data_IF_905998690327
#
_entry.id   IF_905998690327
#
_cell.length_a   1.000
_cell.length_b   1.000
_cell.length_c   1.000
_cell.angle_alpha   90.00
_cell.angle_beta   90.00
_cell.angle_gamma   90.00
#
_symmetry.space_group_name_H-M   'P 1'
#
loop_
_entity.id
_entity.type
_entity.pdbx_description
1 polymer ?
#
# COMPACT_ATOMS: atom_id res chain seq x y z
N UNK A 1 13.95 -22.97 16.30
CA UNK A 1 14.86 -23.90 14.93
C UNK A 1 13.65 -25.09 14.53
N UNK A 2 12.76 -24.88 13.66
CA UNK A 2 11.85 -25.82 13.24
C UNK A 2 13.19 -26.85 11.73
N UNK A 3 13.83 -27.89 11.45
CA UNK A 3 14.50 -28.65 10.58
C UNK A 3 13.56 -29.25 10.13
N UNK A 4 13.44 -28.72 8.39
CA UNK A 4 12.60 -29.06 7.50
C UNK A 4 13.11 -30.16 6.79
N UNK A 5 12.63 -31.20 7.42
CA UNK A 5 12.89 -32.87 6.45
C UNK A 5 12.40 -32.80 4.68
N UNK A 6 13.62 -32.71 4.43
CA UNK A 6 13.65 -33.22 2.87
C UNK A 6 13.12 -34.29 2.75
N UNK A 7 12.64 -34.82 1.46
CA UNK A 7 11.70 -36.58 1.35
C UNK A 7 13.30 -36.75 1.01
N UNK A 8 13.19 -38.21 1.26
CA UNK A 8 14.21 -39.04 1.25
C UNK A 8 14.40 -39.65 -0.48
N UNK A 9 14.97 -39.42 -1.05
CA UNK A 9 15.12 -39.74 -2.73
C UNK A 9 15.95 -41.28 -2.78
N UNK A 10 15.02 -42.60 -3.53
CA UNK A 10 15.72 -43.53 -3.44
C UNK A 10 16.60 -43.69 -4.57
N UNK A 11 17.92 -44.53 -4.38
CA UNK A 11 18.56 -44.93 -5.03
C UNK A 11 19.40 -44.31 -5.60
N UNK A 12 20.66 -44.72 -5.99
CA UNK A 12 21.21 -44.10 -7.10
C UNK A 12 21.40 -44.69 -8.72
N UNK A 13 21.80 -43.91 -9.29
CA UNK A 13 21.35 -43.77 -10.75
C UNK A 13 22.54 -43.09 -11.27
N UNK A 14 24.10 -43.90 -11.39
CA UNK A 14 24.95 -42.97 -12.32
C UNK A 14 24.25 -42.74 -14.04
N UNK A 15 24.15 -41.65 -13.72
CA UNK A 15 23.74 -40.96 -14.81
C UNK A 15 24.95 -41.00 -15.69
N UNK A 16 24.53 -41.67 -17.03
CA UNK A 16 25.88 -42.17 -18.34
C UNK A 16 25.66 -40.84 -19.10
N UNK A 17 26.72 -40.19 -19.46
CA UNK A 17 27.10 -38.65 -20.70
C UNK A 17 25.95 -39.44 -21.57
N UNK A 18 25.14 -39.08 -21.89
CA UNK A 18 24.34 -38.93 -23.10
C UNK A 18 23.16 -39.53 -23.60
N UNK A 19 22.73 -39.77 -22.05
CA UNK A 19 20.87 -39.67 -22.78
C UNK A 19 20.45 -38.41 -21.99
N UNK A 20 19.71 -37.40 -23.35
CA UNK A 20 19.17 -36.72 -23.49
C UNK A 20 17.45 -37.24 -23.16
N UNK A 21 17.39 -36.22 -21.75
CA UNK A 21 16.17 -36.75 -21.58
C UNK A 21 14.96 -36.03 -22.43
N UNK A 22 13.78 -36.83 -22.73
CA UNK A 22 12.87 -36.47 -23.79
C UNK A 22 12.17 -34.70 -23.51
N UNK A 23 12.28 -34.05 -24.91
CA UNK A 23 11.78 -32.54 -24.20
C UNK A 23 10.25 -32.79 -23.80
N UNK A 24 9.33 -33.93 -23.72
CA UNK A 24 8.39 -33.76 -23.00
C UNK A 24 8.24 -33.71 -21.77
N UNK A 25 9.36 -34.11 -21.16
CA UNK A 25 9.22 -33.65 -19.11
C UNK A 25 9.25 -32.23 -19.10
N UNK A 26 9.73 -31.20 -19.95
CA UNK A 26 9.55 -29.89 -19.62
C UNK A 26 8.54 -28.96 -19.58
N UNK A 27 8.20 -29.70 -21.11
CA UNK A 27 6.43 -28.69 -20.98
C UNK A 27 5.38 -28.97 -20.54
N UNK A 28 5.41 -29.92 -19.53
CA UNK A 28 4.53 -29.91 -18.34
C UNK A 28 5.21 -29.38 -17.58
N UNK A 29 6.19 -29.19 -16.67
CA UNK A 29 6.67 -28.58 -16.07
C UNK A 29 6.60 -26.44 -16.19
N UNK A 30 6.90 -26.21 -17.05
CA UNK A 30 6.96 -24.76 -17.87
C UNK A 30 5.46 -24.69 -17.75
N UNK A 31 4.19 -25.63 -17.95
CA UNK A 31 2.38 -24.66 -18.12
C UNK A 31 2.23 -24.62 -16.71
N UNK A 32 2.56 -25.87 -15.97
CA UNK A 32 2.26 -25.64 -14.07
C UNK A 32 2.96 -24.77 -13.76
N UNK A 33 4.15 -24.40 -14.11
CA UNK A 33 4.72 -23.59 -13.43
C UNK A 33 4.31 -21.77 -13.71
N UNK A 34 3.91 -21.81 -14.82
CA UNK A 34 2.87 -20.37 -15.65
C UNK A 34 1.55 -20.54 -14.98
N UNK A 35 0.87 -21.37 -14.86
CA UNK A 35 -0.11 -21.71 -14.22
C UNK A 35 -0.31 -21.27 -12.55
N UNK A 36 0.58 -21.84 -11.86
CA UNK A 36 1.06 -21.54 -10.80
C UNK A 36 0.89 -19.68 -10.43
N UNK A 37 2.04 -19.69 -11.32
CA UNK A 37 2.16 -17.96 -11.11
C UNK A 37 1.22 -17.03 -11.74
N UNK A 38 0.30 -17.58 -12.42
CA UNK A 38 -0.81 -16.86 -13.29
C UNK A 38 -1.71 -16.92 -11.85
N UNK A 39 -2.18 -17.74 -11.67
CA UNK A 39 -3.21 -17.88 -10.24
C UNK A 39 -2.68 -17.15 -9.30
N UNK A 40 -1.56 -17.43 -8.71
CA UNK A 40 -0.80 -16.48 -7.29
C UNK A 40 -1.31 -15.06 -7.38
N UNK A 41 -1.02 -14.54 -8.92
CA UNK A 41 -1.53 -13.07 -9.30
C UNK A 41 -2.55 -12.84 -9.28
N UNK A 42 -3.71 -13.33 -9.35
CA UNK A 42 -4.93 -13.34 -9.72
C UNK A 42 -5.61 -12.84 -8.67
N UNK A 43 -5.06 -12.85 -7.19
CA UNK A 43 -6.01 -12.52 -5.85
C UNK A 43 -4.72 -11.71 -5.22
N UNK A 44 -4.28 -11.21 -5.76
CA UNK A 44 -3.24 -9.68 -5.08
C UNK A 44 -4.11 -8.41 -5.10
N UNK A 45 -3.89 -8.43 -3.75
CA UNK A 45 -5.21 -7.02 -2.83
C UNK A 45 -4.41 -5.83 -2.83
N UNK A 46 -4.09 -5.30 -3.55
CA UNK A 46 -3.21 -4.40 -3.89
C UNK A 46 -4.53 -2.85 -3.88
N UNK A 47 -4.78 -2.11 -2.73
CA UNK A 47 -5.81 -1.67 -1.96
C UNK A 47 -4.85 -0.01 -1.73
N UNK A 48 -5.38 1.23 -2.23
CA UNK A 48 -5.21 2.15 -1.77
C UNK A 48 -6.23 2.80 -0.84
N UNK A 49 -5.51 3.32 0.50
CA UNK A 49 -6.64 3.26 1.59
C UNK A 49 -6.53 5.52 1.57
N UNK A 50 -7.51 5.90 1.26
CA UNK A 50 -7.71 7.33 0.96
C UNK A 50 -8.61 8.32 1.74
N UNK A 51 -8.12 9.40 1.67
CA UNK A 51 -8.92 10.25 2.50
C UNK A 51 -8.14 11.62 3.22
N UNK A 52 -9.20 12.32 3.47
CA UNK A 52 -7.90 13.57 4.22
C UNK A 52 -7.30 13.51 5.34
N UNK A 53 -6.48 14.33 5.68
CA UNK A 53 -5.33 13.90 7.10
C UNK A 53 -6.41 14.50 8.42
N UNK A 54 -6.75 12.93 8.90
CA UNK A 54 -7.34 12.71 10.31
C UNK A 54 -8.51 11.53 10.00
N UNK A 55 -8.85 11.36 9.12
CA UNK A 55 -9.94 10.32 8.60
C UNK A 55 -9.83 9.31 8.83
N UNK A 56 -8.86 8.78 9.69
CA UNK A 56 -8.72 7.29 10.11
C UNK A 56 -8.24 6.51 9.05
N UNK A 57 -7.34 6.52 8.34
CA UNK A 57 -6.86 6.01 7.16
C UNK A 57 -5.62 4.65 8.17
N UNK A 58 -4.84 5.32 8.99
CA UNK A 58 -3.81 4.09 9.86
C UNK A 58 -4.23 3.14 10.32
N UNK A 59 -5.68 3.59 11.37
CA UNK A 59 -6.67 2.99 12.29
C UNK A 59 -7.06 1.61 11.83
N UNK A 60 -7.71 1.83 10.39
CA UNK A 60 -8.47 0.66 9.55
C UNK A 60 -7.25 0.11 8.52
N UNK A 61 -5.99 1.08 8.08
CA UNK A 61 -5.09 -0.34 7.70
C UNK A 61 -4.27 -1.43 8.79
N UNK A 62 -4.15 -0.40 9.97
CA UNK A 62 -3.99 -1.80 11.12
C UNK A 62 -4.44 -2.62 11.16
N UNK A 63 -6.09 -2.44 11.26
CA UNK A 63 -7.22 -3.54 11.40
C UNK A 63 -7.20 -4.99 10.19
N UNK A 64 -6.97 -4.02 8.29
CA UNK A 64 -6.82 -4.47 7.40
C UNK A 64 -5.48 -5.51 7.19
N UNK A 65 -4.62 -5.00 7.88
CA UNK A 65 -3.46 -6.00 7.81
C UNK A 65 -3.47 -7.28 8.38
N UNK A 66 -3.60 -7.25 10.05
CA UNK A 66 -4.13 -8.06 10.90
C UNK A 66 -5.31 -9.30 10.01
N UNK A 67 -6.41 -8.75 9.92
CA UNK A 67 -7.57 -9.58 9.23
C UNK A 67 -7.02 -9.91 7.64
N UNK A 68 -6.20 -9.63 6.97
CA UNK A 68 -6.07 -10.17 5.62
C UNK A 68 -5.12 -10.22 5.42
N UNK A 69 -3.90 -10.08 6.43
CA UNK A 69 -2.20 -10.34 5.64
C UNK A 69 -1.32 -9.83 4.52
N UNK A 70 -2.46 -8.29 4.50
CA UNK A 70 -1.71 -8.15 3.60
C UNK A 70 -0.18 -7.01 3.94
N UNK A 71 0.50 -6.61 2.94
CA UNK A 71 1.50 -5.63 3.36
C UNK A 71 0.97 -4.17 3.26
N UNK A 72 2.21 -3.43 3.84
CA UNK A 72 1.61 -1.75 4.57
C UNK A 72 2.65 -1.14 3.74
N UNK A 73 2.15 0.04 2.90
CA UNK A 73 3.34 1.01 3.00
C UNK A 73 2.82 2.62 3.19
N UNK A 74 3.19 2.58 4.63
CA UNK A 74 2.94 4.41 4.87
C UNK A 74 4.06 5.18 4.74
N UNK A 75 3.57 5.96 3.83
CA UNK A 75 4.51 6.77 3.27
C UNK A 75 4.75 8.05 4.32
N UNK A 76 3.96 8.58 5.35
CA UNK A 76 3.86 8.99 6.30
C UNK A 76 5.50 8.63 7.05
N UNK A 77 4.46 7.16 7.28
CA UNK A 77 5.64 6.79 8.67
C UNK A 77 6.95 6.24 8.04
N UNK A 78 7.22 6.23 6.85
CA UNK A 78 8.37 5.70 6.27
C UNK A 78 9.32 7.40 6.67
N UNK A 79 8.75 8.41 6.42
CA UNK A 79 9.42 9.95 6.29
C UNK A 79 9.78 10.29 7.74
N UNK A 80 8.39 10.10 8.38
CA UNK A 80 9.03 9.96 9.93
C UNK A 80 10.22 9.22 10.53
N UNK A 81 10.15 8.02 10.23
CA UNK A 81 11.40 7.01 10.39
C UNK A 81 12.80 7.68 9.67
N UNK A 82 12.80 8.37 8.90
CA UNK A 82 14.35 8.55 8.02
C UNK A 82 14.04 9.90 9.04
N UNK A 83 13.18 10.91 9.10
CA UNK A 83 13.43 12.18 9.92
C UNK A 83 14.22 11.44 11.41
N UNK A 84 13.35 10.67 11.85
CA UNK A 84 13.80 10.30 13.68
C UNK A 84 15.43 9.45 13.45
N UNK A 85 16.07 9.34 11.57
CA UNK A 85 17.33 8.72 11.91
C UNK A 85 18.03 9.81 11.36
N UNK A 86 17.57 11.13 11.14
CA UNK A 86 18.75 12.00 10.80
C UNK A 86 19.22 11.78 9.13
N UNK A 87 18.31 10.92 8.48
CA UNK A 87 19.26 11.37 6.83
C UNK A 87 19.22 12.03 5.80
N UNK A 88 19.36 12.52 5.08
CA UNK A 88 19.42 13.42 4.31
C UNK A 88 17.99 13.77 3.88
N UNK A 89 17.53 12.25 3.78
CA UNK A 89 16.24 11.84 2.69
C UNK A 89 15.09 12.63 4.03
N UNK A 90 14.98 11.75 5.62
CA UNK A 90 14.91 12.96 6.64
C UNK A 90 14.75 14.38 6.47
N UNK A 91 15.69 14.94 6.50
CA UNK A 91 16.40 16.35 6.97
C UNK A 91 15.93 16.64 5.15
N UNK A 92 15.25 16.24 4.40
CA UNK A 92 14.02 16.82 3.26
C UNK A 92 13.16 17.13 3.33
N UNK A 93 12.31 15.69 3.81
CA UNK A 93 11.31 15.50 4.36
C UNK A 93 10.50 16.28 5.78
N UNK A 94 11.51 16.65 6.40
CA UNK A 94 11.19 17.56 7.44
C UNK A 94 10.71 18.84 7.27
N UNK A 95 11.19 19.45 6.34
CA UNK A 95 10.88 20.71 5.75
C UNK A 95 9.75 20.86 5.31
N UNK A 96 8.89 19.77 4.42
CA UNK A 96 7.63 19.76 3.76
C UNK A 96 6.77 19.17 4.26
N UNK A 97 6.91 18.47 5.01
CA UNK A 97 5.95 18.10 6.34
C UNK A 97 5.73 19.08 7.18
N UNK A 98 6.52 19.94 7.78
CA UNK A 98 6.85 21.02 9.01
C UNK A 98 5.68 22.10 8.22
N UNK A 99 5.69 22.26 6.77
CA UNK A 99 5.02 23.69 5.84
C UNK A 99 3.97 22.95 5.65
N UNK A 100 3.34 21.26 6.00
CA UNK A 100 1.91 21.01 5.73
C UNK A 100 2.11 20.64 4.19
N UNK A 101 3.47 20.42 3.40
CA UNK A 101 3.23 19.94 1.92
C UNK A 101 3.42 19.08 1.64
N UNK A 102 3.28 18.81 0.16
CA UNK A 102 3.94 17.02 -0.57
C UNK A 102 5.49 17.11 -0.62
N UNK A 103 6.27 15.95 -0.38
CA UNK A 103 7.07 15.59 -1.07
C UNK A 103 7.14 15.55 -2.25
N UNK A 104 8.23 15.94 -3.21
CA UNK A 104 7.86 15.78 -4.53
C UNK A 104 7.86 14.54 -5.25
N UNK A 105 7.54 14.41 -6.23
CA UNK A 105 6.14 13.47 -6.52
C UNK A 105 7.70 12.28 -7.41
N UNK A 106 8.48 12.34 -7.66
CA UNK A 106 9.98 11.33 -8.11
C UNK A 106 10.43 11.04 -6.98
N UNK A 107 10.51 11.72 -5.63
CA UNK A 107 11.17 11.14 -5.15
C UNK A 107 10.28 10.17 -3.85
N UNK A 108 9.07 10.63 -3.88
CA UNK A 108 7.76 10.14 -3.14
C UNK A 108 7.46 8.38 -4.42
N UNK A 109 7.99 8.24 -5.74
CA UNK A 109 7.71 7.59 -6.49
C UNK A 109 8.93 6.27 -6.21
N UNK A 110 10.60 6.96 -6.01
CA UNK A 110 11.74 6.07 -5.87
C UNK A 110 11.51 5.60 -4.60
N UNK A 111 11.07 5.85 -3.41
CA UNK A 111 10.87 5.01 -1.97
C UNK A 111 9.93 4.72 -2.11
N UNK A 112 8.98 4.80 -2.86
CA UNK A 112 7.02 3.37 -3.11
C UNK A 112 7.94 2.08 -3.26
N UNK A 113 8.48 2.15 -4.60
CA UNK A 113 8.92 1.12 -5.65
C UNK A 113 10.20 0.58 -4.87
N UNK A 114 10.72 1.27 -3.95
CA UNK A 114 12.15 0.61 -3.61
C UNK A 114 11.02 -0.47 -2.03
N UNK A 115 10.47 0.16 -1.39
CA UNK A 115 9.34 -0.71 -0.29
C UNK A 115 8.52 -1.51 -0.48
N UNK A 116 7.94 -1.71 -1.97
CA UNK A 116 7.24 -2.25 -2.61
C UNK A 116 7.83 -3.70 -3.05
N UNK A 117 9.29 -3.50 -3.84
CA UNK A 117 9.86 -4.68 -4.13
C UNK A 117 11.15 -5.29 -2.91
N UNK A 118 10.96 -4.80 -1.75
CA UNK A 118 11.51 -5.43 -0.62
C UNK A 118 10.53 -6.24 -0.11
N UNK A 119 8.96 -6.13 -0.13
CA UNK A 119 8.12 -7.60 0.00
C UNK A 119 8.18 -8.72 -0.65
N UNK A 120 9.37 -8.88 -1.64
CA UNK A 120 9.42 -10.23 -2.34
C UNK A 120 8.16 -10.55 -3.36
N UNK A 121 8.26 -11.71 -3.92
CA UNK A 121 6.91 -12.03 -4.57
C UNK A 121 6.09 -13.22 -2.98
N UNK A 122 4.80 -13.40 -3.47
CA UNK A 122 3.84 -13.90 -2.23
C UNK A 122 3.39 -13.37 -1.44
N UNK A 123 3.52 -12.64 -1.23
CA UNK A 123 2.76 -11.30 -0.36
C UNK A 123 1.02 -11.21 -1.32
N UNK A 124 -0.21 -11.29 -0.15
CA UNK A 124 -0.77 -11.19 -0.55
C UNK A 124 -1.93 -10.10 -1.21
N UNK A 125 -1.15 -8.81 -0.99
CA UNK A 125 -1.37 -7.90 -1.13
C UNK A 125 -0.66 -6.66 -0.47
N UNK A 126 -0.94 -5.23 -1.21
CA UNK A 126 -0.47 -4.08 -0.12
C UNK A 126 -1.39 -3.17 -0.03
N UNK A 127 -1.43 -2.47 1.27
CA UNK A 127 -2.29 -1.06 1.37
C UNK A 127 -1.27 -0.08 1.38
N UNK A 128 -1.36 0.48 0.64
CA UNK A 128 -0.94 1.91 -0.08
C UNK A 128 -1.73 3.26 0.71
N UNK A 129 -1.09 3.67 2.36
CA UNK A 129 -1.47 4.55 3.19
C UNK A 129 -0.52 5.42 3.15
N UNK A 130 -1.29 6.98 2.33
CA UNK A 130 -0.70 8.27 2.12
C UNK A 130 -0.10 8.51 1.05
N UNK A 131 -0.39 7.38 -0.65
CA UNK A 131 0.21 7.56 -1.44
C UNK A 131 -0.72 6.92 -2.56
N UNK A 132 -1.54 6.90 -3.59
CA UNK A 132 -0.94 8.16 -4.37
C UNK A 132 -1.85 9.62 -3.13
N UNK A 133 -0.72 10.67 -3.97
CA UNK A 133 -1.72 12.34 -3.05
C UNK A 133 -1.66 13.10 -4.48
N UNK A 134 -1.36 12.80 -5.53
CA UNK A 134 -1.18 13.69 -7.34
C UNK A 134 -1.63 12.77 -7.78
N UNK A 135 -1.91 13.36 -9.34
CA UNK A 135 -2.23 12.47 -10.32
C UNK A 135 -1.24 12.03 -10.82
N UNK A 136 -0.10 12.55 -10.94
CA UNK A 136 0.84 12.31 -11.78
C UNK A 136 1.46 10.70 -10.82
N UNK A 137 1.71 10.65 -9.06
CA UNK A 137 1.51 9.80 -8.44
C UNK A 137 0.98 8.48 -8.45
N UNK A 138 -0.46 8.77 -9.46
CA UNK A 138 -1.33 7.53 -9.59
C UNK A 138 -0.95 6.72 -10.63
N UNK A 139 -0.50 7.71 -11.84
CA UNK A 139 -0.34 7.25 -12.73
C UNK A 139 0.45 6.47 -12.87
N UNK A 140 2.26 6.70 -11.76
CA UNK A 140 2.99 6.39 -11.63
C UNK A 140 3.22 4.75 -10.68
N UNK A 141 2.23 4.82 -9.59
CA UNK A 141 1.76 3.70 -9.33
C UNK A 141 0.81 2.34 -10.26
N UNK A 142 -0.28 3.01 -10.83
CA UNK A 142 -0.33 2.55 -12.10
C UNK A 142 0.54 1.41 -12.78
N UNK A 143 1.84 2.73 -13.89
CA UNK A 143 2.49 2.11 -14.55
C UNK A 143 3.34 0.87 -13.47
N UNK A 144 4.05 0.97 -12.33
CA UNK A 144 4.76 0.66 -11.46
C UNK A 144 4.20 -0.72 -11.02
N UNK A 145 2.79 -0.90 -10.77
CA UNK A 145 2.18 -2.17 -10.55
C UNK A 145 1.85 -2.93 -11.93
N UNK A 146 1.86 -2.45 -12.98
CA UNK A 146 1.73 -3.10 -14.63
C UNK A 146 3.01 -3.89 -14.89
N UNK A 147 4.24 -3.26 -14.81
CA UNK A 147 5.35 -3.25 -14.79
C UNK A 147 5.57 -5.25 -14.04
N UNK A 148 4.95 -5.43 -13.12
CA UNK A 148 4.68 -6.05 -12.21
C UNK A 148 3.84 -7.08 -11.95
N UNK A 149 2.89 -7.09 -13.43
CA UNK A 149 1.81 -7.84 -13.50
C UNK A 149 0.81 -7.53 -12.82
N UNK A 150 0.69 -6.80 -11.59
CA UNK A 150 -0.56 -6.31 -11.06
C UNK A 150 -1.26 -4.82 -11.13
N UNK A 151 -2.13 -4.67 -10.47
CA UNK A 151 -2.93 -3.23 -10.47
C UNK A 151 -3.47 -2.96 -8.97
N UNK A 152 -4.15 -1.77 -8.77
CA UNK A 152 -4.76 -0.97 -7.93
C UNK A 152 -6.24 -2.66 -7.72
N UNK A 153 -6.49 -3.07 -6.73
CA UNK A 153 -7.50 -3.18 -7.14
C UNK A 153 -9.15 -2.47 -6.35
N UNK A 154 -8.52 -2.14 -5.22
CA UNK A 154 -9.96 -0.80 -4.97
C UNK A 154 -8.89 0.53 -4.48
N UNK A 155 -9.54 1.78 -4.85
CA UNK A 155 -9.55 2.33 -3.70
C UNK A 155 -10.48 3.00 -3.18
N UNK A 156 -10.33 2.97 -1.32
CA UNK A 156 -11.73 3.37 -0.84
C UNK A 156 -11.22 4.82 0.31
N UNK A 157 -12.01 5.39 -0.13
CA UNK A 157 -11.79 6.41 -0.01
C UNK A 157 -13.13 6.92 1.79
N UNK A 158 -12.07 7.05 3.11
CA UNK A 158 -12.89 7.28 3.87
C UNK A 158 -13.23 8.76 3.98
N UNK A 159 -14.61 8.95 3.97
CA UNK A 159 -15.29 10.44 3.87
C UNK A 159 -15.41 10.73 5.19
N UNK A 160 -14.89 11.96 5.33
CA UNK A 160 -15.17 12.65 6.67
C UNK A 160 -15.43 14.24 7.06
N UNK A 161 -16.20 14.65 7.70
CA UNK A 161 -16.74 16.02 7.26
C UNK A 161 -15.24 17.18 8.03
N UNK A 162 -14.78 18.31 7.19
CA UNK A 162 -13.67 18.91 8.00
C UNK A 162 -13.67 19.48 9.01
N UNK A 163 -15.18 19.60 10.32
CA UNK A 163 -14.89 19.93 11.29
C UNK A 163 -14.18 18.84 12.52
N UNK A 164 -14.87 17.25 11.59
CA UNK A 164 -14.55 16.45 12.52
C UNK A 164 -13.17 15.88 12.79
N UNK A 165 -12.77 16.23 11.54
CA UNK A 165 -11.01 15.84 10.59
C UNK A 165 -10.46 16.50 11.75
N UNK A 166 -10.44 17.78 12.00
CA UNK A 166 -9.58 19.42 12.63
C UNK A 166 -9.65 18.86 14.24
N UNK A 167 -11.16 18.48 15.22
CA UNK A 167 -10.76 17.88 16.00
C UNK A 167 -10.19 16.46 16.41
N UNK A 168 -10.51 15.61 15.42
CA UNK A 168 -9.08 13.99 15.74
C UNK A 168 -7.67 14.95 15.28
N UNK A 169 -7.53 15.56 14.43
CA UNK A 169 -6.15 15.91 13.99
C UNK A 169 -5.79 16.85 15.66
N UNK A 170 -6.28 17.91 16.21
CA UNK A 170 -5.58 18.31 17.56
C UNK A 170 -5.66 17.11 18.73
N UNK A 171 -6.82 16.25 18.52
CA UNK A 171 -6.54 15.54 20.12
C UNK A 171 -5.50 14.37 19.52
N UNK A 172 -4.98 14.31 18.40
CA UNK A 172 -4.09 13.25 17.96
C UNK A 172 -2.82 14.45 18.29
N UNK A 173 -2.38 15.53 18.12
CA UNK A 173 -1.35 16.20 18.28
C UNK A 173 -1.34 16.24 19.86
N UNK A 174 -2.58 16.71 20.70
CA UNK A 174 -2.05 16.36 21.93
C UNK A 174 -1.21 15.14 22.60
N UNK A 175 -2.20 13.75 22.50
CA UNK A 175 -1.63 12.06 22.17
C UNK A 175 -0.45 12.35 22.49
N UNK A 176 -0.43 12.22 20.90
CA UNK A 176 1.19 11.62 20.11
C UNK A 176 2.12 12.70 19.90
N UNK A 177 2.21 14.08 20.50
CA UNK A 177 3.32 14.74 20.35
C UNK A 177 3.53 15.25 18.42
N UNK A 178 2.99 14.99 17.98
CA UNK A 178 3.01 15.10 16.08
C UNK A 178 3.56 15.92 15.75
N UNK A 179 4.20 17.25 15.35
CA UNK A 179 4.28 18.30 14.93
C UNK A 179 3.74 19.28 14.36
N UNK A 180 3.30 18.29 13.18
CA UNK A 180 1.83 18.73 12.37
C UNK A 180 0.92 18.40 12.42
N UNK A 181 0.91 18.45 13.76
CA UNK A 181 -0.96 18.07 14.44
C UNK A 181 -1.25 19.27 15.17
N UNK A 182 -0.41 20.48 14.70
CA UNK A 182 -0.80 22.05 15.39
C UNK A 182 -1.67 22.60 14.32
N UNK A 183 -2.73 23.81 14.68
CA UNK A 183 -3.92 24.25 13.84
C UNK A 183 -3.58 25.09 12.40
N UNK A 184 -2.52 25.63 12.86
CA UNK A 184 -2.15 25.69 11.40
C UNK A 184 -1.70 24.87 10.24
N UNK A 185 -0.69 24.24 10.64
CA UNK A 185 0.09 23.55 9.88
C UNK A 185 -1.57 22.46 9.40
N UNK A 186 -2.22 22.40 10.21
CA UNK A 186 -3.80 21.12 10.18
C UNK A 186 -4.51 22.25 8.53
N UNK A 187 -4.44 23.20 8.79
CA UNK A 187 -5.44 24.17 8.08
C UNK A 187 -4.50 24.33 6.32
N UNK A 188 -3.08 23.88 6.57
CA UNK A 188 -2.23 23.64 5.01
C UNK A 188 -2.19 22.55 4.80
N UNK A 189 -2.49 21.30 5.46
CA UNK A 189 -2.54 20.30 4.94
C UNK A 189 -4.06 19.89 4.14
N UNK A 190 -5.03 20.63 5.18
CA UNK A 190 -6.47 20.26 4.28
C UNK A 190 -6.51 21.04 3.15
N UNK A 191 -6.00 22.42 2.67
CA UNK A 191 -5.44 23.15 1.99
C UNK A 191 -4.97 22.22 0.46
N UNK A 192 -4.10 21.97 1.04
CA UNK A 192 -3.10 20.90 0.14
C UNK A 192 -3.71 19.40 -0.31
N UNK A 193 -4.68 19.09 0.51
CA UNK A 193 -5.75 17.66 0.36
C UNK A 193 -6.34 18.21 -0.64
N UNK A 194 -7.44 19.42 0.01
CA UNK A 194 -8.54 20.10 -1.53
C UNK A 194 -8.09 19.86 -2.89
N UNK A 195 -6.76 20.76 -3.05
CA UNK A 195 -6.17 21.26 -4.29
C UNK A 195 -5.61 20.33 -4.71
N UNK A 196 -4.76 19.04 -4.57
CA UNK A 196 -3.92 18.34 -5.03
C UNK A 196 -4.55 16.98 -4.82
N UNK A 197 -4.80 16.65 -3.47
CA UNK A 197 -5.29 14.91 -2.94
C UNK A 197 -6.87 14.82 -3.99
N UNK A 198 -7.87 15.52 -3.19
CA UNK A 198 -9.08 15.35 -3.33
C UNK A 198 -9.34 15.20 -5.11
N UNK A 199 -9.05 15.28 -6.03
CA UNK A 199 -9.00 15.31 -7.77
C UNK A 199 -8.88 13.94 -7.70
N UNK A 200 -7.84 13.31 -7.18
CA UNK A 200 -7.41 11.75 -7.07
C UNK A 200 -9.02 11.11 -7.28
N UNK A 201 -9.79 11.36 -6.16
CA UNK A 201 -11.36 10.77 -6.60
C UNK A 201 -11.88 10.51 -7.75
N UNK A 202 -11.94 11.26 -8.61
CA UNK A 202 -12.83 11.48 -10.11
C UNK A 202 -11.56 10.68 -10.60
N UNK A 203 -10.31 10.80 -10.64
CA UNK A 203 -9.56 9.60 -11.61
C UNK A 203 -9.95 8.26 -10.97
N UNK A 204 -9.80 8.04 -9.66
CA UNK A 204 -9.97 6.24 -9.39
C UNK A 204 -11.46 5.75 -9.93
N UNK A 205 -12.49 7.11 -9.91
CA UNK A 205 -13.98 6.66 -10.84
C UNK A 205 -14.01 6.57 -11.96
N UNK A 206 -12.72 6.85 -12.55
CA UNK A 206 -13.07 6.77 -13.88
C UNK A 206 -12.53 5.63 -14.35
N UNK A 207 -11.56 4.96 -13.63
CA UNK A 207 -10.76 3.73 -13.37
C UNK A 207 -11.38 2.57 -13.13
N UNK A 208 -12.91 3.07 -12.39
CA UNK A 208 -13.25 2.05 -11.76
C UNK A 208 -13.54 0.98 -10.89
N UNK A 209 -12.56 2.05 -9.95
CA UNK A 209 -12.01 1.11 -8.45
C UNK A 209 -12.12 1.70 -7.45
N UNK A 210 -12.63 2.99 -7.20
CA UNK A 210 -13.64 4.05 -6.21
C UNK A 210 -14.27 3.61 -5.82
N UNK A 211 -14.56 3.35 -4.28
CA UNK A 211 -15.52 3.12 -2.67
C UNK A 211 -15.50 4.14 -2.10
N UNK A 212 -16.73 4.55 -1.74
CA UNK A 212 -16.97 5.69 -1.05
C UNK A 212 -17.14 5.05 0.38
N UNK A 213 -16.46 5.24 1.17
CA UNK A 213 -16.80 4.81 2.72
C UNK A 213 -16.89 5.96 3.50
N UNK A 214 -18.17 5.83 4.45
CA UNK A 214 -18.65 6.60 5.65
C UNK A 214 -17.56 6.59 6.71
N UNK A 215 -16.19 7.74 7.01
CA UNK A 215 -15.97 7.28 7.49
C UNK A 215 -16.26 7.76 9.43
N UNK A 216 -17.47 8.41 9.34
CA UNK A 216 -17.76 8.57 10.85
C UNK A 216 -18.43 7.39 11.39
N UNK A 217 -18.58 7.70 12.82
CA UNK A 217 -18.58 6.90 13.66
C UNK A 217 -18.18 5.47 14.11
N UNK A 218 -18.64 4.63 14.81
CA UNK A 218 -17.68 3.26 15.23
C UNK A 218 -17.20 2.53 14.49
N UNK A 219 -15.48 2.04 14.98
CA UNK A 219 -14.54 2.08 14.41
C UNK A 219 -14.78 0.72 13.24
N UNK A 220 -15.54 -0.11 14.44
CA UNK A 220 -15.71 -1.62 14.04
C UNK A 220 -16.76 -1.57 13.22
N UNK A 221 -17.60 -0.67 13.16
CA UNK A 221 -18.65 -0.81 11.81
C UNK A 221 -18.04 -0.09 10.49
N UNK A 222 -17.01 1.22 10.26
CA UNK A 222 -16.16 1.42 9.20
C UNK A 222 -15.73 0.03 8.95
N UNK A 223 -14.87 -0.61 9.78
CA UNK A 223 -13.98 -1.90 9.79
C UNK A 223 -14.97 -2.52 8.36
N UNK A 224 -16.13 -3.03 9.01
CA UNK A 224 -16.88 -4.24 8.62
C UNK A 224 -17.20 -3.54 7.03
N UNK A 225 -17.53 -2.18 6.88
CA UNK A 225 -18.27 -1.56 5.52
C UNK A 225 -17.20 -1.60 4.28
N UNK A 226 -15.37 -1.68 5.03
CA UNK A 226 -14.32 -1.76 4.03
C UNK A 226 -14.32 -3.07 3.95
N UNK A 227 -14.35 -3.83 4.66
CA UNK A 227 -14.41 -5.95 4.60
C UNK A 227 -15.01 -6.14 3.57
N UNK A 228 -16.69 -5.84 3.55
CA UNK A 228 -17.62 -5.76 2.72
C UNK A 228 -17.06 -5.53 1.63
N UNK A 229 -16.29 -4.37 0.92
CA UNK A 229 -15.97 -4.32 -0.26
C UNK A 229 -14.56 -4.94 -0.49
N UNK A 230 -13.96 -4.90 0.04
CA UNK A 230 -12.52 -6.12 0.17
C UNK A 230 -13.29 -7.55 0.03
N UNK A 231 -13.99 -7.96 0.39
CA UNK A 231 -14.54 -9.53 -0.11
C UNK A 231 -15.10 -9.54 -1.33
N UNK A 232 -15.48 -8.60 -2.08
CA UNK A 232 -16.45 -8.80 -3.52
C UNK A 232 -15.96 -7.97 -4.77
N UNK A 233 -13.78 -7.80 -3.76
CA UNK A 233 -13.56 -7.16 -5.07
C UNK A 233 -12.32 -8.72 -5.62
#
# INVERSE_FOLDING_TARGET
>A
MRQIKLPHVPGDVEARKGDLLPDQWYKGKEIQVKQDKQEIRINMKNIVIFGAPGSGKGTQSEKLIEHYGLEHISTGDVLRAEIKKGTELGKTAQGYIDQGQLIPDELMISILASVYDSFGRGHKGVIFDGFPRTIPQAEALKQMLAERGDKVAAMLELAVPEDELMKRLLLRGQQSGRADDNEETIKKRLVVYHSQTQPLIEWYKKEGVHYHINGLGELDRIFADICAVIDNI
#
